data_IF_504297558160
#
_entry.id   IF_504297558160
#
_cell.length_a   1.000
_cell.length_b   1.000
_cell.length_c   1.000
_cell.angle_alpha   90.00
_cell.angle_beta   90.00
_cell.angle_gamma   90.00
#
_symmetry.space_group_name_H-M   'P 1'
#
loop_
_entity.id
_entity.type
_entity.pdbx_description
1 polymer ?
#
# COMPACT_ATOMS: atom_id res chain seq x y z
N UNK A 1 6.23 4.22 -9.32
CA UNK A 1 7.79 4.68 -10.26
C UNK A 1 8.25 4.16 -10.63
N UNK A 2 8.97 4.50 -12.22
CA UNK A 2 9.41 4.17 -13.35
C UNK A 2 11.25 4.04 -13.24
N UNK A 3 11.92 3.25 -13.51
CA UNK A 3 13.51 3.05 -14.07
C UNK A 3 14.16 2.79 -15.10
N UNK A 4 15.41 3.16 -15.29
CA UNK A 4 15.76 2.67 -16.75
C UNK A 4 16.44 1.13 -16.12
N UNK A 5 16.93 0.46 -17.51
CA UNK A 5 18.09 -0.94 -17.26
C UNK A 5 19.40 -0.57 -16.36
N UNK A 6 19.49 0.73 -15.66
CA UNK A 6 20.33 1.19 -15.52
C UNK A 6 20.26 1.56 -14.12
N UNK A 7 18.96 1.58 -13.45
CA UNK A 7 18.25 2.08 -12.08
C UNK A 7 18.23 3.57 -12.06
N UNK A 8 18.14 3.94 -13.43
CA UNK A 8 18.15 5.96 -13.30
C UNK A 8 16.63 6.03 -13.16
N UNK A 9 15.99 6.86 -12.27
CA UNK A 9 14.84 7.03 -12.19
C UNK A 9 14.13 8.21 -13.56
N UNK A 10 13.11 7.58 -14.06
CA UNK A 10 12.35 8.52 -15.74
C UNK A 10 11.42 9.34 -14.75
N UNK A 11 10.67 8.30 -14.20
CA UNK A 11 9.22 9.30 -13.79
C UNK A 11 8.61 8.70 -12.44
N UNK A 12 7.89 8.90 -12.05
CA UNK A 12 6.98 8.93 -10.95
C UNK A 12 5.80 9.26 -10.53
N UNK A 13 4.52 8.99 -9.81
CA UNK A 13 3.63 9.87 -9.94
C UNK A 13 3.50 10.28 -8.67
N UNK A 14 2.70 11.36 -7.95
CA UNK A 14 2.06 11.92 -7.06
C UNK A 14 2.31 11.02 -5.49
N UNK A 15 1.61 9.60 -5.82
CA UNK A 15 1.85 8.91 -4.70
C UNK A 15 3.04 8.75 -4.33
N UNK A 16 4.09 8.33 -5.63
CA UNK A 16 5.32 7.82 -5.15
C UNK A 16 6.27 8.86 -4.83
N UNK A 17 5.69 10.09 -5.13
CA UNK A 17 6.99 11.83 -4.72
C UNK A 17 6.31 11.69 -3.23
N UNK A 18 5.34 11.43 -2.13
CA UNK A 18 4.69 12.15 -1.30
C UNK A 18 5.75 10.87 -0.18
N UNK A 19 5.79 9.72 -1.16
CA UNK A 19 6.54 8.38 -0.29
C UNK A 19 8.38 8.62 -0.41
N UNK A 20 9.06 9.63 -0.93
CA UNK A 20 9.87 10.30 -1.07
C UNK A 20 10.51 11.27 -0.01
N UNK A 21 11.35 11.14 0.77
CA UNK A 21 11.66 11.66 1.78
C UNK A 21 12.79 11.55 2.81
N UNK A 22 13.18 11.53 3.84
CA UNK A 22 14.66 11.53 4.16
C UNK A 22 15.31 9.82 4.18
N UNK A 23 14.42 9.04 4.49
CA UNK A 23 14.95 7.98 4.59
C UNK A 23 14.57 6.93 2.98
N UNK A 24 13.80 7.57 1.79
CA UNK A 24 14.19 7.20 0.38
C UNK A 24 14.13 8.43 -0.64
N UNK A 25 15.09 8.87 -1.31
CA UNK A 25 15.25 9.95 -2.14
C UNK A 25 15.79 9.77 -3.33
N UNK A 26 15.66 10.72 -4.18
CA UNK A 26 16.37 10.28 -5.33
C UNK A 26 17.45 11.49 -5.72
N UNK A 27 19.10 11.19 -5.57
CA UNK A 27 19.87 11.86 -5.81
C UNK A 27 20.73 11.21 -7.17
N UNK A 28 21.39 12.46 -8.30
CA UNK A 28 21.83 12.18 -9.35
C UNK A 28 20.99 10.90 -10.18
N UNK A 29 19.85 10.94 -10.37
CA UNK A 29 18.80 10.63 -10.75
C UNK A 29 18.90 9.09 -10.30
N UNK A 30 19.37 8.24 -9.09
CA UNK A 30 19.01 7.33 -8.65
C UNK A 30 18.06 7.06 -7.36
N UNK A 31 17.52 6.43 -6.90
CA UNK A 31 16.85 5.93 -5.88
C UNK A 31 17.78 5.98 -4.53
N UNK A 32 17.70 5.86 -4.04
CA UNK A 32 18.67 6.20 -2.49
C UNK A 32 17.54 5.65 -1.42
N UNK A 33 18.47 4.76 -0.81
CA UNK A 33 17.97 3.82 0.73
C UNK A 33 19.00 4.34 1.79
N UNK A 34 18.19 5.30 3.07
CA UNK A 34 19.32 5.58 3.87
C UNK A 34 19.97 4.27 4.61
N UNK A 35 18.63 2.89 4.66
CA UNK A 35 18.58 1.75 5.51
C UNK A 35 19.86 0.89 4.63
N UNK A 36 20.97 0.81 5.01
CA UNK A 36 22.06 -0.08 4.40
C UNK A 36 21.80 -1.49 3.88
N UNK A 37 20.61 -2.24 4.71
CA UNK A 37 20.24 -3.31 4.25
C UNK A 37 19.50 -3.17 2.99
N UNK A 38 18.83 -2.57 3.09
CA UNK A 38 17.46 -2.38 1.84
C UNK A 38 18.04 -1.76 0.61
N UNK A 39 19.35 -1.01 0.99
CA UNK A 39 20.30 -0.33 0.19
C UNK A 39 21.15 -1.48 -1.07
N UNK A 40 21.61 -2.32 0.14
CA UNK A 40 22.39 -3.55 -0.41
C UNK A 40 21.52 -4.36 -1.50
N UNK A 41 20.73 -4.88 -0.92
CA UNK A 41 19.26 -5.46 -1.35
C UNK A 41 19.24 -4.92 -3.05
N UNK A 42 18.71 -3.44 -2.92
CA UNK A 42 18.24 -2.98 -3.83
C UNK A 42 19.19 -2.73 -5.08
N UNK A 43 20.66 -2.60 -4.56
CA UNK A 43 21.79 -3.08 -5.38
C UNK A 43 21.90 -4.45 -6.04
N UNK A 44 21.35 -5.01 -5.27
CA UNK A 44 21.44 -6.66 -5.92
C UNK A 44 20.39 -6.68 -7.18
N UNK A 45 19.12 -6.20 -6.66
CA UNK A 45 18.06 -6.16 -7.87
C UNK A 45 18.50 -5.54 -9.04
N UNK A 46 19.00 -4.09 -9.19
CA UNK A 46 19.37 -3.83 -9.94
C UNK A 46 20.33 -3.81 -11.08
N UNK A 47 21.89 -5.05 -10.43
CA UNK A 47 22.50 -5.84 -11.05
C UNK A 47 21.72 -6.74 -12.18
N UNK A 48 20.63 -7.27 -11.35
CA UNK A 48 19.59 -8.17 -11.95
C UNK A 48 19.25 -7.78 -13.25
N UNK A 49 18.40 -6.38 -12.62
CA UNK A 49 17.84 -5.86 -13.86
C UNK A 49 18.71 -5.64 -15.07
N UNK A 50 19.55 -4.88 -15.23
CA UNK A 50 21.05 -4.90 -16.30
C UNK A 50 21.48 -6.41 -16.78
N UNK A 51 21.14 -7.12 -16.20
CA UNK A 51 21.53 -8.23 -17.20
C UNK A 51 20.66 -9.31 -17.57
N UNK A 52 19.29 -8.65 -17.55
CA UNK A 52 17.86 -9.36 -17.62
C UNK A 52 17.55 -9.26 -19.42
N UNK A 53 17.74 -10.33 -20.00
CA UNK A 53 17.29 -10.42 -21.27
C UNK A 53 15.68 -10.42 -21.64
N UNK A 54 15.25 -9.88 -22.65
CA UNK A 54 13.61 -9.62 -23.22
C UNK A 54 13.24 -10.83 -22.64
N UNK A 55 12.03 -11.35 -22.34
CA UNK A 55 10.93 -12.05 -22.09
C UNK A 55 11.32 -12.46 -20.87
N UNK A 56 11.87 -12.63 -19.92
CA UNK A 56 12.54 -13.09 -18.60
C UNK A 56 12.08 -12.07 -17.81
N UNK A 57 11.42 -12.66 -16.44
CA UNK A 57 10.89 -12.15 -15.25
C UNK A 57 12.12 -12.02 -14.16
N UNK A 58 11.79 -11.13 -13.72
CA UNK A 58 12.78 -10.31 -12.97
C UNK A 58 11.98 -11.27 -11.32
N UNK A 59 12.64 -12.42 -10.70
CA UNK A 59 11.88 -12.74 -9.58
C UNK A 59 12.79 -12.11 -8.50
N UNK A 60 12.47 -11.11 -7.50
CA UNK A 60 13.34 -10.67 -6.60
C UNK A 60 12.49 -10.10 -5.32
N UNK A 61 12.52 -10.75 -3.91
CA UNK A 61 11.89 -10.21 -2.79
C UNK A 61 11.19 -9.04 -2.70
N UNK A 62 10.13 -8.69 -1.94
CA UNK A 62 10.08 -6.91 -1.44
C UNK A 62 11.38 -6.42 -1.04
N UNK A 63 11.72 -5.41 -0.87
CA UNK A 63 12.52 -4.48 -0.48
C UNK A 63 12.38 -4.32 0.93
N UNK A 64 12.78 -3.74 2.25
CA UNK A 64 11.91 -3.54 3.33
C UNK A 64 12.84 -2.33 3.78
N UNK A 65 12.93 -1.24 3.79
CA UNK A 65 13.67 0.08 3.75
C UNK A 65 12.70 0.43 5.27
N UNK A 66 13.43 0.12 6.18
CA UNK A 66 13.26 0.75 7.78
C UNK A 66 13.39 2.26 8.04
N UNK A 67 13.04 3.17 8.50
CA UNK A 67 12.80 4.32 8.78
C UNK A 67 12.49 4.82 10.33
N UNK A 68 13.28 5.20 10.84
CA UNK A 68 13.66 5.82 12.14
C UNK A 68 12.24 6.28 13.29
N UNK A 69 11.59 7.17 12.42
CA UNK A 69 10.09 7.60 12.87
C UNK A 69 8.77 7.67 11.97
N UNK A 70 8.64 6.14 11.12
CA UNK A 70 7.39 6.68 10.05
C UNK A 70 7.71 4.94 9.77
N UNK A 71 6.52 4.46 9.23
CA UNK A 71 6.13 3.35 9.00
C UNK A 71 7.49 2.78 7.84
N UNK A 72 7.95 0.93 7.48
CA UNK A 72 8.91 1.19 6.92
C UNK A 72 7.93 1.06 5.27
N UNK A 73 8.90 1.54 4.53
CA UNK A 73 8.39 1.12 3.03
C UNK A 73 9.38 0.20 2.44
N UNK A 74 8.37 -0.60 1.93
CA UNK A 74 8.23 -1.83 0.89
C UNK A 74 8.34 -1.18 -0.59
N UNK A 75 9.54 -1.94 -1.65
CA UNK A 75 9.95 -1.35 -2.74
C UNK A 75 9.75 -2.94 -3.16
N UNK A 76 8.82 -3.02 -4.68
CA UNK A 76 8.59 -4.38 -5.30
C UNK A 76 9.15 -3.66 -6.99
N UNK A 77 9.68 -4.81 -7.36
CA UNK A 77 10.64 -4.30 -8.46
C UNK A 77 9.60 -5.30 -9.27
N UNK A 78 8.91 -4.81 -10.77
CA UNK A 78 8.38 -5.28 -11.75
C UNK A 78 9.06 -4.80 -13.20
N UNK A 79 9.80 -6.14 -13.68
CA UNK A 79 10.04 -5.75 -14.98
C UNK A 79 9.23 -5.43 -16.04
N UNK A 80 9.30 -4.16 -16.67
CA UNK A 80 9.02 -4.07 -18.14
C UNK A 80 9.02 -4.21 -19.26
N UNK A 81 8.18 -5.87 -19.82
CA UNK A 81 8.63 -6.38 -21.14
C UNK A 81 8.58 -5.36 -22.26
N UNK A 82 9.55 -5.83 -23.46
CA UNK A 82 9.50 -4.95 -24.24
C UNK A 82 8.61 -4.86 -25.25
N UNK A 83 7.52 -5.34 -25.01
CA UNK A 83 6.35 -4.99 -26.01
C UNK A 83 5.47 -3.51 -25.62
N UNK A 84 5.75 -3.37 -24.45
CA UNK A 84 5.33 -2.15 -23.90
C UNK A 84 6.15 -0.30 -23.90
N UNK A 85 7.44 -0.60 -25.14
CA UNK A 85 8.33 0.24 -25.32
C UNK A 85 7.54 1.70 -25.55
N UNK A 86 6.59 1.46 -26.18
CA UNK A 86 5.71 2.58 -27.02
C UNK A 86 5.31 3.88 -26.65
N UNK A 87 4.50 3.57 -25.11
CA UNK A 87 4.66 5.45 -24.64
C UNK A 87 5.64 5.38 -23.33
N UNK A 88 6.26 4.57 -22.75
CA UNK A 88 7.11 4.64 -21.67
C UNK A 88 8.93 4.68 -22.24
N UNK A 89 9.48 5.66 -22.96
CA UNK A 89 10.58 5.23 -23.41
C UNK A 89 11.21 5.21 -22.52
N UNK A 90 12.54 4.16 -22.79
CA UNK A 90 13.49 3.46 -21.81
C UNK A 90 13.42 2.92 -20.58
N UNK A 91 11.64 2.68 -20.34
CA UNK A 91 11.80 1.93 -18.86
C UNK A 91 11.72 0.82 -18.81
N UNK A 92 12.59 0.07 -18.06
CA UNK A 92 12.96 -1.50 -17.87
C UNK A 92 12.47 -2.23 -16.49
N UNK A 93 12.53 -1.04 -15.61
CA UNK A 93 11.27 -1.72 -14.38
C UNK A 93 10.33 -0.41 -13.63
N UNK A 94 8.97 -0.87 -13.12
CA UNK A 94 8.71 -0.29 -12.31
C UNK A 94 8.69 -0.42 -10.73
N UNK A 95 8.91 0.72 -10.08
CA UNK A 95 9.07 0.20 -8.69
C UNK A 95 7.88 1.03 -7.89
N UNK A 96 7.08 -0.35 -7.53
CA UNK A 96 6.17 0.11 -6.17
C UNK A 96 6.66 0.32 -5.11
N UNK A 97 6.21 1.80 -4.61
CA UNK A 97 6.46 2.06 -3.44
C UNK A 97 5.11 2.09 -1.91
N UNK A 98 5.13 0.94 -1.43
CA UNK A 98 4.18 1.60 -0.09
C UNK A 98 4.54 1.54 1.29
N UNK A 99 3.77 1.94 2.34
CA UNK A 99 4.30 2.16 3.56
C UNK A 99 3.33 0.82 4.16
N UNK A 100 3.83 0.27 4.74
CA UNK A 100 3.73 -0.90 5.49
C UNK A 100 3.10 -0.18 7.05
N UNK A 101 1.87 1.07 7.05
CA UNK A 101 1.20 1.51 8.38
C UNK A 101 0.29 0.48 8.71
N UNK A 102 0.62 0.00 10.14
CA UNK A 102 -0.42 -0.81 10.85
C UNK A 102 -2.15 0.06 10.45
N UNK A 103 -2.95 -0.94 10.07
CA UNK A 103 -3.94 -0.24 8.96
C UNK A 103 -4.59 0.80 9.63
N UNK A 104 -4.22 1.86 8.76
CA UNK A 104 -4.23 3.42 9.39
C UNK A 104 -5.83 3.22 8.63
N UNK A 105 -6.53 4.02 9.98
CA UNK A 105 -8.14 4.31 10.29
C UNK A 105 -8.38 4.08 8.15
N UNK A 106 -8.87 3.08 8.12
CA UNK A 106 -9.33 2.27 7.18
C UNK A 106 -10.41 3.36 6.26
N UNK A 107 -9.72 3.79 5.19
CA UNK A 107 -10.28 4.77 4.04
C UNK A 107 -12.07 4.22 4.16
N UNK A 108 -12.73 5.14 5.15
CA UNK A 108 -14.16 4.87 5.19
C UNK A 108 -14.40 5.32 3.93
N UNK A 109 -13.80 6.19 2.75
CA UNK A 109 -14.65 6.46 1.23
C UNK A 109 -14.38 5.44 0.73
N UNK A 110 -13.87 4.80 0.73
CA UNK A 110 -13.63 3.29 -0.15
C UNK A 110 -14.66 2.17 0.02
N UNK A 111 -15.01 2.28 1.33
CA UNK A 111 -15.79 1.02 2.41
C UNK A 111 -16.74 1.71 1.63
N UNK A 112 -17.68 3.13 1.31
CA UNK A 112 -18.85 3.55 1.15
C UNK A 112 -18.90 3.22 -0.07
N UNK A 113 -17.88 3.33 -1.31
CA UNK A 113 -17.70 3.30 -2.76
C UNK A 113 -17.62 1.58 -3.16
N UNK A 114 -17.49 0.48 -2.40
CA UNK A 114 -17.22 -0.45 -2.43
C UNK A 114 -18.28 -1.41 -1.92
N UNK A 115 -18.71 -1.01 -0.63
CA UNK A 115 -20.13 -1.90 -0.54
C UNK A 115 -21.29 -0.85 -0.13
N UNK A 116 -21.40 0.64 -0.45
CA UNK A 116 -22.72 1.18 -0.74
C UNK A 116 -23.13 1.51 1.06
N UNK A 117 -21.97 1.26 1.99
CA UNK A 117 -22.07 2.18 3.39
C UNK A 117 -22.33 3.16 3.01
N UNK A 118 -23.25 3.87 4.25
CA UNK A 118 -23.26 4.79 4.67
C UNK A 118 -22.63 5.50 5.77
N UNK A 119 -22.33 7.15 5.33
CA UNK A 119 -21.22 7.50 6.12
C UNK A 119 -20.93 7.04 7.56
N UNK A 120 -22.29 6.98 8.15
CA UNK A 120 -21.89 6.17 9.60
C UNK A 120 -21.55 4.75 9.88
N UNK A 121 -22.03 4.01 9.17
CA UNK A 121 -21.33 2.67 8.63
C UNK A 121 -19.75 2.20 8.45
N UNK A 122 -19.56 3.30 7.73
CA UNK A 122 -18.16 3.00 7.31
C UNK A 122 -17.18 3.86 8.28
N UNK A 123 -17.74 4.64 9.18
CA UNK A 123 -17.19 5.05 10.54
C UNK A 123 -17.00 3.92 11.60
N UNK A 124 -17.98 3.45 11.50
CA UNK A 124 -18.16 2.17 12.42
C UNK A 124 -17.14 1.00 12.12
N UNK A 125 -17.31 0.73 10.63
CA UNK A 125 -16.73 -0.13 9.76
C UNK A 125 -15.20 -0.32 10.68
N UNK A 126 -14.67 1.20 9.90
CA UNK A 126 -13.12 1.73 10.04
C UNK A 126 -12.51 1.21 11.43
N UNK A 127 -13.08 1.74 13.06
CA UNK A 127 -13.13 1.49 14.05
C UNK A 127 -12.97 -0.13 14.61
N UNK A 128 -13.95 -0.56 13.94
CA UNK A 128 -13.85 -1.77 13.84
C UNK A 128 -12.35 -2.75 13.16
N UNK A 129 -12.19 -2.24 12.23
CA UNK A 129 -10.65 -2.62 11.03
C UNK A 129 -10.16 -2.32 12.14
N UNK A 130 -9.68 -1.13 13.00
CA UNK A 130 -8.80 -0.95 13.78
C UNK A 130 -8.33 -1.66 14.96
N UNK A 131 -9.25 -3.05 15.28
CA UNK A 131 -9.06 -3.26 16.33
C UNK A 131 -9.90 -3.43 17.50
N UNK A 132 -10.85 -1.75 17.67
CA UNK A 132 -11.62 -0.93 19.14
C UNK A 132 -12.83 -2.33 18.97
N UNK A 133 -12.98 -2.40 19.97
CA UNK A 133 -14.32 -3.42 20.25
C UNK A 133 -15.63 -2.44 19.88
N UNK A 134 -16.93 -3.00 19.80
CA UNK A 134 -17.80 -2.75 19.73
C UNK A 134 -18.09 -1.54 20.69
N UNK A 135 -17.91 -1.63 22.16
CA UNK A 135 -18.11 -0.56 23.25
C UNK A 135 -17.45 0.83 22.70
N UNK A 136 -15.99 0.69 22.63
CA UNK A 136 -15.02 1.85 22.32
C UNK A 136 -15.49 2.50 20.91
N UNK A 137 -15.82 1.71 20.04
CA UNK A 137 -16.58 2.10 19.05
C UNK A 137 -17.96 3.32 19.12
N UNK A 138 -18.77 2.83 19.98
CA UNK A 138 -19.95 3.66 20.16
C UNK A 138 -19.40 4.59 21.16
N UNK A 139 -18.48 4.12 21.94
CA UNK A 139 -18.20 5.51 22.63
C UNK A 139 -17.59 6.58 22.21
N UNK A 140 -16.99 6.25 20.78
CA UNK A 140 -15.89 7.20 19.85
C UNK A 140 -16.76 8.12 19.16
N UNK A 141 -17.85 7.59 18.89
CA UNK A 141 -19.18 7.63 17.56
C UNK A 141 -20.14 8.60 18.43
N UNK A 142 -20.29 8.29 19.90
CA UNK A 142 -21.30 8.75 20.48
C UNK A 142 -22.52 8.76 20.71
N UNK A 143 -22.76 7.15 20.58
CA UNK A 143 -23.76 6.27 20.07
C UNK A 143 -24.76 5.58 21.05
N UNK A 144 -25.44 5.15 21.04
CA UNK A 144 -26.16 3.93 22.15
C UNK A 144 -25.27 2.40 21.85
N UNK A 145 -25.83 1.99 22.69
CA UNK A 145 -24.52 0.30 22.24
C UNK A 145 -25.38 -0.20 20.85
N UNK A 146 -27.12 -0.25 21.55
CA UNK A 146 -28.10 -0.77 20.45
C UNK A 146 -28.04 0.30 19.09
N UNK A 147 -27.35 1.13 18.68
CA UNK A 147 -27.72 1.63 17.68
C UNK A 147 -26.39 1.14 16.95
N UNK A 148 -25.26 0.96 18.02
CA UNK A 148 -24.17 0.51 17.16
C UNK A 148 -24.57 -1.20 16.71
N UNK A 149 -24.63 -1.77 17.74
CA UNK A 149 -25.19 -3.44 17.02
C UNK A 149 -26.25 -3.51 15.77
N UNK A 150 -27.04 -2.45 15.34
CA UNK A 150 -27.89 -2.39 14.61
C UNK A 150 -27.05 -1.66 13.55
N UNK A 151 -26.11 -0.94 13.57
CA UNK A 151 -25.28 -0.73 12.37
C UNK A 151 -24.41 -1.75 11.66
N UNK A 152 -23.88 -2.63 12.98
CA UNK A 152 -23.22 -3.76 12.67
C UNK A 152 -24.00 -4.47 11.74
N UNK A 153 -25.05 -4.47 12.07
CA UNK A 153 -25.71 -5.73 11.38
C UNK A 153 -26.03 -5.40 10.02
N UNK A 154 -26.11 -4.13 9.88
CA UNK A 154 -26.35 -3.73 8.58
C UNK A 154 -25.03 -3.50 7.30
N UNK A 155 -24.10 -3.32 8.21
CA UNK A 155 -22.58 -3.31 7.70
C UNK A 155 -22.69 -5.01 7.04
N UNK A 156 -22.26 -5.60 8.19
CA UNK A 156 -22.72 -7.74 7.74
C UNK A 156 -23.44 -7.84 6.65
N UNK A 157 -24.76 -7.23 6.37
CA UNK A 157 -25.23 -7.38 5.38
C UNK A 157 -25.13 -6.98 4.08
N UNK A 158 -24.57 -5.96 4.08
CA UNK A 158 -24.02 -5.08 3.06
C UNK A 158 -22.55 -5.53 2.59
N UNK A 159 -21.97 -6.14 3.33
CA UNK A 159 -20.20 -6.82 3.30
C UNK A 159 -20.41 -8.28 2.54
N UNK A 160 -21.80 -8.78 2.96
CA UNK A 160 -21.26 -10.31 3.25
C UNK A 160 -20.80 -10.94 3.96
N UNK A 161 -20.54 -10.77 4.96
CA UNK A 161 -19.71 -11.27 6.30
C UNK A 161 -20.77 -11.52 7.71
N UNK A 162 -20.15 -12.68 8.14
CA UNK A 162 -20.45 -12.92 9.10
C UNK A 162 -19.96 -12.85 11.01
N UNK A 163 -18.77 -11.98 10.73
CA UNK A 163 -17.65 -12.78 12.00
C UNK A 163 -17.13 -10.92 11.74
N UNK A 164 -16.96 -10.21 13.02
CA UNK A 164 -15.95 -9.36 13.00
C UNK A 164 -14.83 -9.51 12.30
N UNK A 165 -14.11 -10.75 12.63
CA UNK A 165 -12.69 -11.08 12.06
C UNK A 165 -12.32 -11.21 10.67
N UNK A 166 -13.99 -11.45 9.78
CA UNK A 166 -14.00 -11.43 8.90
C UNK A 166 -14.10 -10.11 7.86
N UNK A 167 -15.02 -9.35 8.53
CA UNK A 167 -14.97 -7.83 7.89
C UNK A 167 -13.57 -7.37 8.08
N UNK A 168 -12.89 -7.76 9.43
CA UNK A 168 -11.85 -7.14 9.68
C UNK A 168 -10.37 -7.74 8.69
N UNK A 169 -10.61 -8.44 7.94
CA UNK A 169 -9.98 -9.14 6.85
C UNK A 169 -10.27 -8.44 5.41
N UNK A 170 -11.38 -8.59 5.39
CA UNK A 170 -12.17 -7.88 4.01
C UNK A 170 -11.33 -6.12 3.88
N UNK A 171 -11.82 -5.47 5.11
CA UNK A 171 -11.46 -3.92 5.42
C UNK A 171 -9.69 -4.06 5.39
N UNK A 172 -9.03 -4.72 5.54
CA UNK A 172 -8.00 -4.61 5.49
C UNK A 172 -7.09 -5.18 3.92
N UNK A 173 -7.73 -5.77 3.45
CA UNK A 173 -7.68 -6.16 1.55
C UNK A 173 -8.02 -5.29 0.46
N UNK A 174 -8.88 -4.24 1.19
CA UNK A 174 -8.87 -2.56 0.69
C UNK A 174 -8.06 -1.95 0.63
N UNK A 175 -7.59 -1.81 1.95
CA UNK A 175 -6.74 -0.30 2.19
C UNK A 175 -5.36 -0.75 2.04
N UNK A 176 -4.93 -1.63 0.86
CA UNK A 176 -4.15 -2.24 0.36
C UNK A 176 -3.85 -1.78 -1.37
N UNK A 177 -4.76 -1.12 -1.99
CA UNK A 177 -4.95 -0.55 -3.33
C UNK A 177 -4.34 1.04 -3.61
#
# INVERSE_FOLDING_TARGET
MAIDATGRFIHANSAAQQLLGASVHIAGGRLILRDRHAAAEYGKVIDRLRGLREGKTLCAPPIVARQENAAPIVIRVLPVDGGAKSPFLCARALLLLDEIVAPAKSDWQVLIRAFGLTPAEARLAALLASGETLETAAEALRVTRETARSRVKSIFQKTDTHRQATLVALLASLGRC
#
